data_IF_319682822225
#
_entry.id   IF_319682822225
#
_cell.length_a   1.000
_cell.length_b   1.000
_cell.length_c   1.000
_cell.angle_alpha   90.00
_cell.angle_beta   90.00
_cell.angle_gamma   90.00
#
_symmetry.space_group_name_H-M   'P 1'
#
loop_
_entity.id
_entity.type
_entity.pdbx_description
1 polymer ?
#
# COMPACT_ATOMS: atom_id res chain seq x y z
N UNK A 1 -21.20 -3.59 -10.79
CA UNK A 1 -19.15 -3.20 -10.46
C UNK A 1 -19.21 -5.27 -10.65
N UNK A 2 -19.26 -5.22 -11.70
CA UNK A 2 -19.43 -6.86 -11.86
C UNK A 2 -17.71 -7.56 -11.69
N UNK A 3 -17.19 -8.47 -10.87
CA UNK A 3 -15.92 -8.87 -10.31
C UNK A 3 -15.71 -10.33 -11.26
N UNK A 4 -15.76 -10.50 -12.65
CA UNK A 4 -15.37 -11.38 -13.54
C UNK A 4 -13.91 -11.76 -13.21
N UNK A 5 -13.85 -12.62 -11.64
CA UNK A 5 -13.01 -13.13 -11.08
C UNK A 5 -12.96 -14.68 -11.59
N UNK A 6 -11.40 -14.28 -12.81
CA UNK A 6 -11.18 -15.76 -13.24
C UNK A 6 -9.87 -16.23 -12.80
N UNK A 7 -10.19 -16.60 -11.60
CA UNK A 7 -9.48 -16.96 -10.23
C UNK A 7 -8.14 -16.02 -10.09
N UNK A 8 -8.12 -15.30 -10.45
CA UNK A 8 -6.71 -14.33 -10.39
C UNK A 8 -6.78 -13.16 -9.11
N UNK A 9 -6.35 -13.13 -8.42
CA UNK A 9 -6.32 -12.02 -7.47
C UNK A 9 -4.92 -11.19 -7.40
N UNK A 10 -5.15 -10.25 -6.89
CA UNK A 10 -4.01 -9.08 -6.71
C UNK A 10 -3.31 -9.12 -5.46
N UNK A 11 -2.25 -9.38 -5.55
CA UNK A 11 -1.14 -9.00 -4.17
C UNK A 11 -0.62 -8.56 -4.27
N UNK A 12 -0.06 -7.58 -3.11
CA UNK A 12 1.05 -6.16 -2.82
C UNK A 12 1.98 -6.54 -2.24
N UNK A 13 3.10 -6.30 -2.71
CA UNK A 13 4.58 -6.12 -1.87
C UNK A 13 4.93 -4.89 -1.80
N UNK A 14 5.35 -4.30 -1.21
CA UNK A 14 6.05 -2.86 -1.07
C UNK A 14 5.73 -2.04 0.41
N UNK A 15 6.10 -0.91 0.29
CA UNK A 15 5.92 0.23 1.19
C UNK A 15 4.77 1.10 1.02
N UNK A 16 4.16 1.47 1.88
CA UNK A 16 2.97 2.65 2.11
C UNK A 16 3.87 3.44 3.02
N UNK A 17 3.18 4.52 2.78
CA UNK A 17 3.87 5.78 4.11
C UNK A 17 3.11 6.75 3.84
N UNK A 18 2.58 7.38 5.47
CA UNK A 18 1.70 8.78 5.15
C UNK A 18 2.63 9.43 6.43
N UNK A 19 2.35 10.56 5.75
CA UNK A 19 2.98 12.04 6.67
C UNK A 19 2.07 13.01 6.86
N UNK A 20 2.20 13.63 7.89
CA UNK A 20 1.07 14.58 8.82
C UNK A 20 1.95 15.72 8.04
N UNK A 21 1.61 16.53 7.27
CA UNK A 21 2.13 18.32 7.03
C UNK A 21 2.41 19.21 7.39
N UNK A 22 0.20 19.20 7.85
CA UNK A 22 -0.70 20.13 8.67
C UNK A 22 -1.43 19.54 9.16
N UNK A 23 -2.66 20.23 9.88
CA UNK A 23 -3.92 19.92 10.30
C UNK A 23 -4.12 19.60 8.99
N UNK A 24 -4.33 19.56 8.04
CA UNK A 24 -5.41 19.60 7.01
C UNK A 24 -4.79 18.93 5.38
N UNK A 25 -3.47 18.71 5.71
CA UNK A 25 -2.53 18.15 4.96
C UNK A 25 -2.03 17.03 5.00
N UNK A 26 -2.17 15.97 4.23
CA UNK A 26 -2.07 14.30 4.28
C UNK A 26 -0.63 14.05 3.34
N UNK A 27 0.13 13.80 3.27
CA UNK A 27 1.27 13.41 2.26
C UNK A 27 0.70 11.65 2.24
N UNK A 28 0.95 11.32 1.62
CA UNK A 28 1.15 9.72 1.19
C UNK A 28 1.48 9.29 -0.01
N UNK A 29 2.61 8.00 -0.14
CA UNK A 29 3.27 7.37 -0.74
C UNK A 29 2.80 5.61 -0.93
N UNK A 30 2.80 5.15 -1.72
CA UNK A 30 2.84 3.98 -2.15
C UNK A 30 3.55 3.29 -3.41
N UNK A 31 4.80 2.74 -2.95
CA UNK A 31 5.85 2.06 -3.65
C UNK A 31 5.93 0.66 -4.14
N UNK A 32 5.16 -0.29 -4.48
CA UNK A 32 5.55 -1.83 -4.75
C UNK A 32 4.87 -1.93 -5.85
N UNK A 33 5.20 -3.41 -5.58
CA UNK A 33 4.52 -4.37 -6.88
C UNK A 33 3.38 -5.04 -6.79
N UNK A 34 2.12 -5.13 -7.95
CA UNK A 34 1.39 -6.58 -7.87
C UNK A 34 1.98 -7.30 -8.55
N UNK A 35 1.31 -8.64 -7.92
CA UNK A 35 1.01 -9.86 -8.31
C UNK A 35 0.07 -10.95 -8.03
N UNK A 36 0.21 -11.79 -9.58
CA UNK A 36 -0.69 -12.63 -9.54
C UNK A 36 -0.89 -13.70 -8.68
N UNK A 37 -1.97 -13.75 -7.51
CA UNK A 37 -2.35 -15.02 -6.66
C UNK A 37 -0.93 -14.64 -5.55
N UNK A 38 -0.80 -15.46 -4.10
CA UNK A 38 -0.28 -15.16 -3.26
C UNK A 38 -1.37 -15.13 -2.15
N UNK A 39 -0.12 -15.12 -0.93
CA UNK A 39 -0.72 -14.37 0.32
C UNK A 39 0.23 -13.40 0.75
N UNK A 40 -0.94 -11.97 0.86
CA UNK A 40 -0.26 -10.68 1.34
C UNK A 40 -0.30 -10.74 2.83
N UNK A 41 1.12 -10.36 3.15
CA UNK A 41 1.68 -10.45 4.33
C UNK A 41 1.64 -9.04 4.79
N UNK A 42 1.20 -8.35 6.02
CA UNK A 42 1.21 -6.80 6.23
C UNK A 42 2.21 -6.94 7.27
N UNK A 43 3.19 -6.61 7.42
CA UNK A 43 4.30 -5.96 8.45
C UNK A 43 4.66 -4.59 8.86
N UNK A 44 4.54 -4.36 10.08
CA UNK A 44 4.78 -3.23 10.37
C UNK A 44 3.39 -2.51 11.08
N UNK A 45 3.10 -2.34 12.53
CA UNK A 45 2.63 -1.22 12.84
C UNK A 45 2.95 -0.36 12.77
N UNK A 46 2.95 0.69 12.06
CA UNK A 46 2.71 2.68 12.44
C UNK A 46 1.87 2.41 13.45
N UNK A 47 2.32 2.34 14.82
CA UNK A 47 1.35 2.87 15.75
C UNK A 47 1.27 4.88 14.98
N UNK A 48 0.47 5.57 15.25
CA UNK A 48 0.42 6.52 15.04
C UNK A 48 0.57 7.64 16.39
N UNK A 49 1.30 7.47 17.11
CA UNK A 49 1.44 8.20 18.57
C UNK A 49 2.26 9.31 18.53
N UNK A 50 1.62 10.52 18.19
CA UNK A 50 2.51 11.92 18.13
C UNK A 50 2.93 12.50 17.41
N UNK A 51 4.04 11.22 16.55
CA UNK A 51 5.35 11.45 15.27
C UNK A 51 4.12 11.43 14.28
N UNK A 52 4.29 12.70 13.16
CA UNK A 52 3.44 13.40 11.78
C UNK A 52 3.58 12.02 10.89
N UNK A 53 3.95 11.10 11.21
CA UNK A 53 4.36 10.31 10.35
C UNK A 53 4.16 8.28 10.47
N UNK A 54 3.40 7.84 9.57
CA UNK A 54 3.74 6.30 9.93
C UNK A 54 3.91 5.43 8.05
N UNK A 55 4.67 4.24 8.58
CA UNK A 55 5.18 3.60 7.64
C UNK A 55 4.23 2.11 7.54
N UNK A 56 3.85 1.37 6.74
CA UNK A 56 3.29 -0.28 6.52
C UNK A 56 4.06 -0.66 5.41
N UNK A 57 4.80 -1.94 6.05
CA UNK A 57 5.34 -2.63 4.88
C UNK A 57 4.70 -3.74 4.06
N UNK A 58 4.08 -4.33 3.18
CA UNK A 58 3.46 -5.56 3.01
C UNK A 58 4.90 -6.26 1.81
N UNK A 59 4.58 -7.28 2.45
CA UNK A 59 5.89 -8.61 1.63
C UNK A 59 4.13 -9.93 1.27
N UNK A 60 4.61 -10.40 0.15
CA UNK A 60 4.05 -11.71 -0.17
C UNK A 60 4.67 -12.71 -0.65
N UNK A 61 4.37 -13.82 0.43
CA UNK A 61 4.64 -15.53 0.14
C UNK A 61 4.22 -16.46 -0.78
N UNK A 62 4.50 -17.14 -1.19
CA UNK A 62 3.99 -17.64 -2.51
C UNK A 62 3.63 -16.96 -4.17
N UNK A 63 4.56 -15.68 -4.36
CA UNK A 63 4.27 -15.28 -5.16
C UNK A 63 4.17 -15.86 -6.60
N UNK A 64 3.69 -15.97 -7.44
CA UNK A 64 3.33 -15.86 -8.71
C UNK A 64 3.13 -14.86 -9.73
N UNK A 65 4.07 -15.10 -10.86
CA UNK A 65 3.55 -13.76 -11.82
C UNK A 65 3.32 -12.30 -11.58
N UNK A 66 4.00 -11.50 -11.70
CA UNK A 66 4.65 -10.40 -11.78
C UNK A 66 4.01 -9.48 -12.29
N UNK A 67 2.58 -8.72 -11.70
CA UNK A 67 1.91 -8.14 -12.53
C UNK A 67 2.20 -6.79 -13.03
N UNK A 68 2.57 -5.83 -11.96
CA UNK A 68 2.75 -4.25 -12.81
C UNK A 68 3.25 -3.74 -11.08
N UNK A 69 4.31 -3.19 -11.77
CA UNK A 69 5.29 -1.76 -10.71
C UNK A 69 4.01 -0.51 -10.70
N UNK A 70 3.88 -0.41 -8.86
CA UNK A 70 3.26 0.58 -8.54
C UNK A 70 3.98 2.07 -7.90
N UNK A 71 4.29 3.03 -8.45
CA UNK A 71 4.44 4.14 -7.61
C UNK A 71 3.85 5.12 -7.98
N UNK A 72 2.95 5.48 -6.88
CA UNK A 72 2.29 6.67 -6.52
C UNK A 72 2.03 7.42 -5.26
N UNK A 73 2.61 8.69 -5.18
CA UNK A 73 1.98 9.68 -4.49
C UNK A 73 0.97 10.32 -4.24
N UNK A 74 0.67 11.42 -3.32
CA UNK A 74 -0.09 12.78 -3.31
C UNK A 74 -0.48 13.24 -2.33
N UNK A 75 -1.52 14.26 -2.41
CA UNK A 75 -1.71 15.05 -1.25
C UNK A 75 -3.28 14.65 -0.68
N UNK A 76 -3.43 14.48 0.79
CA UNK A 76 -5.12 14.61 0.92
C UNK A 76 -5.38 15.52 1.37
N UNK A 77 -6.35 16.69 1.16
CA UNK A 77 -7.04 17.66 2.01
C UNK A 77 -8.03 17.40 3.15
N UNK A 78 -8.00 17.67 3.96
CA UNK A 78 -9.49 17.85 4.90
C UNK A 78 -9.91 19.02 4.70
N UNK A 79 -11.00 19.13 4.33
CA UNK A 79 -12.01 20.09 4.56
C UNK A 79 -12.32 20.27 5.62
#
# INVERSE_FOLDING_TARGET
MNRNYLGTSKQFAGKTSVKFINKNNIYWVINGDFYNNGLTTMSGGGSVPLAKQGNLNFTISKASNHYKYFYKYGHVYAQ
#
